data_IF_257585421108
#
_entry.id   IF_257585421108
#
_cell.length_a   1.000
_cell.length_b   1.000
_cell.length_c   1.000
_cell.angle_alpha   90.00
_cell.angle_beta   90.00
_cell.angle_gamma   90.00
#
_symmetry.space_group_name_H-M   'P 1'
#
loop_
_entity.id
_entity.type
_entity.pdbx_description
1 polymer ?
#
# COMPACT_ATOMS: atom_id res chain seq x y z
N UNK A 1 42.51 -3.98 -51.40
CA UNK A 1 41.97 -4.77 -51.62
C UNK A 1 42.30 -6.09 -50.41
N UNK A 2 40.87 -6.58 -49.56
CA UNK A 2 39.53 -6.92 -49.82
C UNK A 2 38.70 -6.91 -48.69
N UNK A 3 37.37 -6.80 -49.22
CA UNK A 3 36.31 -6.47 -47.97
C UNK A 3 36.18 -7.59 -47.05
N UNK A 4 34.98 -6.72 -46.40
CA UNK A 4 34.28 -7.53 -44.94
C UNK A 4 33.74 -8.44 -46.08
N UNK A 5 33.09 -9.25 -45.19
CA UNK A 5 31.39 -9.65 -44.32
C UNK A 5 31.13 -9.70 -42.60
N UNK A 6 29.82 -9.60 -42.35
CA UNK A 6 28.90 -8.84 -41.23
C UNK A 6 29.03 -10.50 -39.78
N UNK A 7 28.94 -9.68 -38.72
CA UNK A 7 28.32 -10.65 -37.94
C UNK A 7 26.47 -11.33 -37.90
N UNK A 8 26.32 -12.28 -37.31
CA UNK A 8 25.80 -11.72 -36.17
C UNK A 8 25.35 -12.82 -34.84
N UNK A 9 25.33 -12.72 -33.62
CA UNK A 9 24.31 -13.22 -32.85
C UNK A 9 25.25 -14.42 -32.01
N UNK A 10 25.02 -14.78 -30.95
CA UNK A 10 24.30 -14.26 -29.39
C UNK A 10 24.08 -15.83 -29.07
N UNK A 11 24.79 -16.16 -28.17
CA UNK A 11 24.27 -17.52 -27.12
C UNK A 11 24.94 -17.23 -25.76
N UNK A 12 24.68 -16.98 -24.30
CA UNK A 12 23.26 -16.39 -23.91
C UNK A 12 23.13 -16.32 -23.05
N UNK A 13 22.57 -15.19 -22.34
CA UNK A 13 22.43 -14.45 -20.59
C UNK A 13 21.35 -15.07 -20.17
N UNK A 14 22.28 -16.09 -18.99
CA UNK A 14 21.68 -17.32 -18.10
C UNK A 14 20.71 -16.44 -17.18
N UNK A 15 19.58 -15.55 -17.63
CA UNK A 15 18.70 -15.34 -16.78
C UNK A 15 18.84 -15.99 -15.71
N UNK A 16 18.85 -16.12 -14.30
CA UNK A 16 18.36 -17.29 -13.18
C UNK A 16 17.64 -16.40 -12.76
N UNK A 17 16.12 -17.04 -12.94
CA UNK A 17 14.99 -16.63 -12.29
C UNK A 17 15.23 -17.52 -10.99
N UNK A 18 16.08 -17.55 -9.68
CA UNK A 18 15.80 -18.54 -8.85
C UNK A 18 14.49 -18.12 -8.32
N UNK A 19 14.08 -18.97 -8.91
CA UNK A 19 12.50 -19.62 -8.09
C UNK A 19 12.92 -19.87 -6.54
N UNK A 20 12.60 -19.55 -5.69
CA UNK A 20 12.96 -19.85 -4.37
C UNK A 20 12.45 -21.23 -4.25
N UNK A 21 13.20 -21.96 -3.15
CA UNK A 21 12.51 -23.40 -2.78
C UNK A 21 12.31 -23.19 -1.45
N UNK A 22 11.33 -23.53 -1.59
CA UNK A 22 10.96 -24.02 0.44
C UNK A 22 10.72 -25.27 1.00
N UNK A 23 11.48 -25.70 1.71
CA UNK A 23 10.76 -27.07 2.65
C UNK A 23 10.59 -26.58 3.45
N UNK A 24 8.49 -27.67 3.50
CA UNK A 24 8.05 -27.40 4.59
C UNK A 24 8.58 -27.60 6.29
N UNK A 25 8.54 -27.19 7.06
CA UNK A 25 9.00 -27.42 8.51
C UNK A 25 7.29 -27.99 9.18
N UNK A 26 7.60 -28.63 9.86
CA UNK A 26 6.06 -28.84 10.98
C UNK A 26 5.82 -27.52 11.75
N UNK A 27 4.56 -27.83 11.47
CA UNK A 27 3.75 -26.45 11.75
C UNK A 27 3.72 -25.53 11.24
N UNK A 28 4.05 -26.05 9.38
CA UNK A 28 3.75 -24.93 8.37
C UNK A 28 2.61 -25.08 7.55
N UNK A 29 2.07 -24.26 7.43
CA UNK A 29 0.67 -24.06 6.40
C UNK A 29 1.21 -23.21 5.06
N UNK A 30 0.29 -23.71 3.76
CA UNK A 30 0.74 -23.12 2.78
C UNK A 30 0.30 -21.23 3.54
N UNK A 31 -0.69 -21.03 3.99
CA UNK A 31 -0.77 -19.53 4.12
C UNK A 31 -0.27 -19.16 4.90
N UNK A 32 0.88 -20.21 6.26
CA UNK A 32 2.20 -19.21 6.80
C UNK A 32 3.30 -19.04 5.97
N UNK A 33 3.57 -19.89 5.22
CA UNK A 33 4.15 -19.79 3.87
C UNK A 33 4.15 -18.27 3.22
N UNK A 34 3.29 -18.85 2.47
CA UNK A 34 3.02 -17.53 1.58
C UNK A 34 3.13 -16.11 2.38
N UNK A 35 2.38 -16.51 3.70
CA UNK A 35 2.57 -14.95 4.47
C UNK A 35 3.83 -14.68 4.79
N UNK A 36 4.76 -15.70 4.69
CA UNK A 36 6.17 -15.39 5.36
C UNK A 36 6.98 -14.83 3.95
N UNK A 37 6.94 -15.24 2.86
CA UNK A 37 7.43 -15.02 1.70
C UNK A 37 6.47 -13.54 0.98
N UNK A 38 5.54 -12.98 1.67
CA UNK A 38 4.96 -11.75 1.03
C UNK A 38 4.16 -12.27 -0.43
N UNK A 39 3.49 -13.38 -0.56
CA UNK A 39 2.28 -13.89 -1.60
C UNK A 39 1.29 -14.16 -1.24
N UNK A 40 0.54 -14.41 -2.31
CA UNK A 40 -0.94 -14.84 -1.88
C UNK A 40 -0.74 -16.33 -1.80
N UNK A 41 -1.88 -16.62 -1.05
CA UNK A 41 -2.26 -18.03 -1.05
C UNK A 41 -2.71 -18.88 -2.19
N UNK A 42 -3.27 -17.82 -2.60
CA UNK A 42 -3.94 -18.46 -4.45
C UNK A 42 -3.01 -18.64 -5.03
N UNK A 43 -1.53 -17.34 -5.25
CA UNK A 43 -0.31 -17.63 -6.32
C UNK A 43 0.45 -18.70 -6.01
N UNK A 44 0.35 -18.64 -4.18
CA UNK A 44 0.97 -19.86 -3.64
C UNK A 44 0.28 -22.01 -4.07
N UNK A 45 -1.05 -21.67 -4.54
CA UNK A 45 -1.93 -22.61 -4.71
C UNK A 45 -1.32 -22.98 -6.18
N UNK A 46 -2.00 -22.25 -7.09
CA UNK A 46 -0.72 -21.87 -8.52
C UNK A 46 0.24 -22.20 -8.60
N UNK A 47 1.31 -21.71 -8.23
CA UNK A 47 2.75 -21.86 -8.46
C UNK A 47 2.53 -23.60 -8.05
N UNK A 48 2.09 -24.21 -7.03
CA UNK A 48 2.45 -25.16 -6.77
C UNK A 48 1.02 -26.64 -6.38
N UNK A 49 0.50 -26.15 -8.34
CA UNK A 49 -0.97 -26.87 -8.42
C UNK A 49 -0.57 -28.63 -8.64
N UNK A 50 0.61 -29.08 -8.22
CA UNK A 50 0.96 -30.59 -7.67
C UNK A 50 0.48 -31.42 -6.63
N UNK A 51 0.17 -30.31 -5.42
CA UNK A 51 -0.24 -30.73 -4.18
C UNK A 51 -1.88 -30.15 -4.17
N UNK A 52 -2.59 -31.42 -3.75
CA UNK A 52 -3.49 -31.99 -4.12
C UNK A 52 -4.85 -31.50 -3.27
N UNK A 53 -4.08 -30.87 -1.93
CA UNK A 53 -4.81 -30.48 -0.63
C UNK A 53 -3.62 -29.19 -0.06
N UNK A 54 -4.13 -28.06 -0.36
CA UNK A 54 -3.41 -26.83 0.28
C UNK A 54 -3.17 -26.78 1.89
N UNK A 55 -4.09 -27.36 2.49
CA UNK A 55 -4.62 -27.04 3.60
C UNK A 55 -3.35 -28.44 4.47
N UNK A 56 -3.06 -29.68 3.84
CA UNK A 56 -2.34 -30.86 4.52
C UNK A 56 -1.23 -30.90 4.03
N UNK A 57 -0.07 -30.09 4.50
CA UNK A 57 1.41 -29.90 4.07
C UNK A 57 2.11 -31.10 5.12
N UNK A 58 3.02 -31.61 4.36
CA UNK A 58 3.76 -32.36 5.29
C UNK A 58 5.21 -32.43 5.34
N UNK A 59 5.50 -32.07 6.20
CA UNK A 59 7.31 -31.77 6.79
C UNK A 59 7.89 -32.65 5.82
N UNK A 60 9.16 -31.66 5.03
CA UNK A 60 9.89 -32.07 3.69
C UNK A 60 9.45 -32.19 2.73
N UNK A 61 8.33 -31.58 2.16
CA UNK A 61 7.71 -31.25 1.00
C UNK A 61 7.99 -29.91 0.58
N UNK A 62 8.45 -29.98 -0.80
CA UNK A 62 8.99 -28.95 -1.52
C UNK A 62 7.88 -27.65 -2.00
N UNK A 63 7.70 -26.67 -1.38
CA UNK A 63 7.00 -25.67 -2.10
C UNK A 63 8.00 -24.37 -3.23
N UNK A 64 7.59 -25.04 -4.46
CA UNK A 64 7.86 -23.64 -5.30
C UNK A 64 7.39 -22.30 -4.53
N UNK A 65 8.17 -21.65 -3.96
CA UNK A 65 8.04 -19.79 -4.06
C UNK A 65 7.67 -18.80 -5.23
N UNK A 66 6.47 -18.59 -5.63
CA UNK A 66 6.68 -17.45 -6.84
C UNK A 66 7.03 -16.24 -6.47
N UNK A 67 8.31 -16.31 -6.95
CA UNK A 67 8.54 -14.60 -7.44
C UNK A 67 7.18 -13.77 -7.18
N UNK A 68 7.90 -12.73 -6.36
CA UNK A 68 5.98 -11.57 -6.42
C UNK A 68 6.23 -10.98 -7.70
N UNK A 69 5.76 -11.57 -8.24
CA UNK A 69 5.00 -11.56 -9.33
C UNK A 69 3.65 -10.55 -10.26
N UNK A 70 3.44 -10.72 -9.05
CA UNK A 70 1.82 -10.10 -9.10
C UNK A 70 1.45 -8.85 -7.70
N UNK A 71 2.64 -7.89 -7.64
CA UNK A 71 2.25 -6.44 -7.64
C UNK A 71 2.74 -5.87 -8.70
N UNK A 72 2.62 -6.48 -9.80
CA UNK A 72 2.93 -6.12 -11.57
C UNK A 72 1.11 -6.12 -12.30
N UNK A 73 0.22 -5.85 -10.96
CA UNK A 73 -0.99 -5.00 -10.92
C UNK A 73 0.12 -3.77 -11.54
N UNK A 74 -0.16 -2.96 -12.76
CA UNK A 74 0.86 -2.34 -13.21
C UNK A 74 0.41 -0.71 -12.35
N UNK A 75 0.72 -0.51 -10.88
CA UNK A 75 0.85 0.34 -9.97
C UNK A 75 1.33 0.95 -11.11
N UNK A 76 1.54 2.29 -11.94
CA UNK A 76 2.27 3.01 -12.18
C UNK A 76 2.82 4.42 -11.16
N UNK A 77 2.87 3.62 -10.20
CA UNK A 77 3.17 4.78 -8.87
C UNK A 77 4.62 4.04 -8.44
N UNK A 78 5.66 4.57 -8.50
CA UNK A 78 6.91 4.69 -7.76
C UNK A 78 6.69 4.86 -6.01
N UNK A 79 7.04 3.10 -5.38
CA UNK A 79 7.06 3.44 -3.45
C UNK A 79 8.07 3.27 -3.10
N UNK A 80 8.96 3.95 -1.96
CA UNK A 80 7.85 4.59 -1.31
C UNK A 80 7.26 6.45 -1.65
N UNK A 81 6.58 6.81 -1.66
CA UNK A 81 5.95 8.06 -1.83
C UNK A 81 5.65 8.69 -1.01
N UNK A 82 6.09 10.13 -1.20
CA UNK A 82 5.86 10.78 0.11
C UNK A 82 5.49 12.42 -0.55
N UNK A 83 3.69 12.90 -0.31
CA UNK A 83 3.65 14.01 -1.13
C UNK A 83 2.56 14.49 0.21
N UNK A 84 2.96 15.82 -0.17
CA UNK A 84 2.40 17.12 0.56
C UNK A 84 0.70 17.39 -0.02
N UNK A 85 -0.11 17.48 1.04
CA UNK A 85 -1.06 17.60 1.23
C UNK A 85 -1.86 19.21 1.23
N UNK A 86 -2.58 19.41 0.44
CA UNK A 86 -3.03 20.70 0.34
C UNK A 86 -4.36 21.05 1.02
N UNK A 87 -4.60 22.42 1.43
CA UNK A 87 -5.84 23.28 1.66
C UNK A 87 -6.82 22.96 0.38
N UNK A 88 -7.94 23.01 0.58
CA UNK A 88 -9.15 22.83 0.04
C UNK A 88 -10.41 23.60 0.09
N UNK A 89 -10.27 24.48 1.00
CA UNK A 89 -11.01 25.46 0.91
C UNK A 89 -10.01 26.99 1.64
N UNK A 90 -10.52 28.39 1.85
CA UNK A 90 -10.53 29.36 2.92
C UNK A 90 -10.57 28.95 4.19
N UNK A 91 -11.58 28.32 4.44
CA UNK A 91 -11.95 28.10 6.09
C UNK A 91 -11.31 27.17 6.45
N UNK A 92 -9.82 26.54 6.57
CA UNK A 92 -8.90 25.85 6.90
C UNK A 92 -7.69 26.64 6.71
N UNK A 93 -7.33 26.08 8.32
CA UNK A 93 -6.23 27.15 9.24
C UNK A 93 -5.00 27.43 7.76
N UNK A 94 -4.45 28.72 7.84
CA UNK A 94 -3.48 28.97 6.76
C UNK A 94 -2.28 28.35 6.68
N UNK A 95 -1.72 27.57 8.05
CA UNK A 95 -0.41 27.01 8.85
C UNK A 95 -1.15 25.22 8.33
N UNK A 96 -2.39 24.71 8.09
CA UNK A 96 -2.46 23.74 7.95
C UNK A 96 -2.27 22.86 6.67
N UNK A 97 -1.29 21.85 6.80
CA UNK A 97 -0.39 20.69 6.08
C UNK A 97 -0.77 19.75 6.41
N UNK A 98 -0.46 18.49 5.45
CA UNK A 98 -0.67 17.09 5.48
C UNK A 98 0.48 16.49 4.91
N UNK A 99 0.75 15.49 5.64
CA UNK A 99 1.60 14.88 4.63
C UNK A 99 1.03 13.10 4.52
N UNK A 100 0.96 12.66 3.44
CA UNK A 100 0.70 11.65 3.03
C UNK A 100 2.13 10.65 2.48
N UNK A 101 2.39 9.47 3.62
CA UNK A 101 3.56 8.70 3.13
C UNK A 101 2.69 7.37 2.54
N UNK A 102 3.07 6.83 1.72
CA UNK A 102 3.03 5.97 0.90
C UNK A 102 4.26 4.59 1.00
N UNK A 103 3.85 2.98 1.40
CA UNK A 103 5.03 1.91 1.51
C UNK A 103 4.72 1.26 0.73
N UNK A 104 5.37 -0.03 1.09
CA UNK A 104 4.80 -1.21 0.63
C UNK A 104 5.53 -1.96 2.04
N UNK A 105 4.67 -2.85 2.84
CA UNK A 105 5.24 -3.56 3.67
C UNK A 105 5.78 -5.14 3.75
N UNK A 106 6.74 -5.00 4.30
CA UNK A 106 7.73 -6.10 4.01
C UNK A 106 7.32 -7.47 5.37
N UNK A 107 7.22 -6.40 6.34
CA UNK A 107 7.26 -7.47 7.99
C UNK A 107 6.00 -7.88 8.17
N UNK A 108 5.23 -6.77 8.77
CA UNK A 108 4.09 -7.13 9.00
C UNK A 108 2.74 -7.29 8.69
N UNK A 109 2.18 -7.33 7.62
CA UNK A 109 1.83 -7.28 6.01
C UNK A 109 2.40 -7.48 4.89
N UNK A 110 3.07 -8.87 4.60
CA UNK A 110 3.64 -8.70 3.50
C UNK A 110 3.05 -8.03 1.98
N UNK A 111 3.45 -7.42 1.22
CA UNK A 111 2.60 -7.34 0.12
C UNK A 111 1.52 -6.24 -0.14
N UNK A 112 1.22 -6.09 0.66
CA UNK A 112 0.04 -4.67 1.57
C UNK A 112 0.55 -3.54 1.11
N UNK A 113 0.44 -2.46 0.67
CA UNK A 113 0.59 -1.30 1.04
C UNK A 113 0.00 -0.67 1.98
N UNK A 114 0.68 0.83 2.82
CA UNK A 114 0.42 1.26 3.89
C UNK A 114 0.17 3.26 3.58
N UNK A 115 -1.11 3.39 3.73
CA UNK A 115 -1.04 4.52 4.14
C UNK A 115 -0.94 5.35 5.48
N UNK A 116 0.22 6.21 5.85
CA UNK A 116 0.30 6.87 6.70
C UNK A 116 -0.03 8.32 6.27
N UNK A 117 -1.06 9.23 7.12
CA UNK A 117 -1.39 10.62 7.39
C UNK A 117 -0.46 11.38 8.46
N UNK A 118 0.15 12.39 8.44
CA UNK A 118 0.16 13.46 8.96
C UNK A 118 -0.56 14.77 8.82
N UNK A 119 -1.06 15.28 9.94
CA UNK A 119 -1.80 16.60 9.28
C UNK A 119 -1.82 17.61 10.53
N UNK A 120 -0.92 18.45 10.30
CA UNK A 120 -0.23 19.49 11.25
C UNK A 120 -0.98 20.55 11.08
N UNK A 121 -0.89 21.31 12.35
CA UNK A 121 -2.03 22.90 12.01
C UNK A 121 -3.49 22.71 12.17
N UNK A 122 -4.14 21.65 12.19
CA UNK A 122 -5.58 21.13 12.16
C UNK A 122 -5.77 21.51 13.52
N UNK A 123 -6.85 22.38 14.46
CA UNK A 123 -7.48 22.71 15.65
C UNK A 123 -8.30 20.95 15.85
N UNK A 124 -8.91 21.23 17.02
CA UNK A 124 -9.77 20.76 17.30
C UNK A 124 -10.76 20.93 16.67
N UNK A 125 -11.86 19.72 15.92
CA UNK A 125 -12.95 19.31 15.02
C UNK A 125 -13.70 19.79 15.73
N UNK A 126 -14.11 20.31 16.97
CA UNK A 126 -15.50 20.36 17.72
C UNK A 126 -15.07 22.56 17.30
N UNK A 127 -13.45 22.91 17.39
CA UNK A 127 -13.27 24.86 17.02
C UNK A 127 -13.67 25.15 15.62
N UNK A 128 -13.50 24.17 15.01
CA UNK A 128 -13.17 24.37 13.40
C UNK A 128 -14.51 24.13 12.65
N UNK A 129 -15.68 23.36 13.23
CA UNK A 129 -16.73 22.98 12.11
C UNK A 129 -17.89 22.22 12.72
N UNK A 130 -18.32 22.41 14.31
CA UNK A 130 -19.30 22.12 14.77
C UNK A 130 -19.28 20.57 14.73
N UNK A 131 -20.45 19.98 15.66
CA UNK A 131 -20.96 18.35 15.70
C UNK A 131 -19.54 17.13 15.18
N UNK A 132 -18.14 17.70 15.07
CA UNK A 132 -17.68 16.81 14.50
C UNK A 132 -16.36 16.93 16.11
N UNK A 133 -16.07 15.60 16.13
CA UNK A 133 -15.48 15.19 17.31
C UNK A 133 -13.70 14.26 16.87
N UNK A 134 -13.48 14.22 15.84
CA UNK A 134 -12.98 13.60 15.40
C UNK A 134 -11.80 13.84 13.87
N UNK A 135 -10.71 13.48 13.80
CA UNK A 135 -10.62 13.55 11.77
C UNK A 135 -10.57 12.18 11.43
N UNK A 136 -10.40 12.03 10.27
CA UNK A 136 -10.63 11.04 9.51
C UNK A 136 -9.79 10.87 8.16
N UNK A 137 -8.49 9.74 7.99
CA UNK A 137 -8.09 9.39 6.50
C UNK A 137 -8.83 9.08 5.76
N UNK A 138 -9.14 9.51 4.49
CA UNK A 138 -9.53 8.44 3.57
C UNK A 138 -8.73 8.69 2.27
N UNK A 139 -8.77 7.49 1.75
CA UNK A 139 -8.09 7.06 0.82
C UNK A 139 -9.26 6.13 -0.05
N UNK A 140 -9.01 6.42 -1.63
CA UNK A 140 -9.78 6.11 -2.86
C UNK A 140 -9.21 6.14 -4.21
N UNK A 141 -9.84 5.28 -4.80
CA UNK A 141 -9.99 5.25 -6.47
C UNK A 141 -11.37 5.41 -6.85
N UNK A 142 -11.31 6.70 -7.34
CA UNK A 142 -12.49 7.03 -7.94
C UNK A 142 -13.95 5.89 -8.82
N UNK A 143 -14.24 5.43 -8.13
CA UNK A 143 -15.87 4.48 -9.26
C UNK A 143 -15.02 3.19 -8.44
N UNK A 144 -14.30 2.75 -7.73
CA UNK A 144 -13.58 1.45 -7.52
C UNK A 144 -13.87 0.79 -5.58
N UNK A 145 -13.33 1.90 -5.26
CA UNK A 145 -12.98 1.41 -3.53
C UNK A 145 -12.14 2.36 -2.68
N UNK A 146 -12.63 3.04 -1.61
CA UNK A 146 -12.99 3.56 -0.29
C UNK A 146 -11.80 2.78 0.50
N UNK A 147 -10.92 3.49 1.75
CA UNK A 147 -10.46 2.95 2.40
C UNK A 147 -10.74 4.38 3.80
N UNK A 148 -10.67 4.02 4.88
CA UNK A 148 -11.47 5.11 5.84
C UNK A 148 -10.39 4.41 7.31
N UNK A 149 -9.71 5.43 7.88
CA UNK A 149 -9.32 5.17 9.25
C UNK A 149 -9.30 6.42 9.91
N UNK A 150 -9.56 6.13 11.28
CA UNK A 150 -9.36 7.71 12.36
C UNK A 150 -8.01 7.57 12.37
N UNK A 151 -7.37 9.62 12.56
CA UNK A 151 -6.30 10.04 12.74
C UNK A 151 -6.64 10.52 14.62
N UNK A 152 -5.35 10.22 15.45
CA UNK A 152 -5.53 10.53 16.57
C UNK A 152 -4.55 11.58 16.57
N UNK A 153 -4.70 12.46 17.72
CA UNK A 153 -4.11 13.75 17.93
C UNK A 153 -2.66 13.44 18.65
N UNK A 154 -1.96 13.80 18.61
CA UNK A 154 -0.35 13.94 18.67
C UNK A 154 0.08 15.25 19.57
N UNK A 155 0.60 15.02 20.66
CA UNK A 155 1.28 15.33 21.42
C UNK A 155 2.41 16.83 21.66
N UNK A 156 1.99 17.92 20.62
CA UNK A 156 3.03 18.22 19.98
C UNK A 156 2.88 19.91 20.32
N UNK A 157 3.67 21.21 20.38
CA UNK A 157 3.33 22.93 20.28
C UNK A 157 2.08 23.13 19.11
N UNK A 158 2.40 22.54 18.21
CA UNK A 158 1.22 22.47 16.84
C UNK A 158 0.42 20.99 16.67
N UNK A 159 -0.70 21.16 17.23
CA UNK A 159 -1.21 19.85 17.15
C UNK A 159 -0.98 18.79 16.07
N UNK A 160 -0.39 17.96 15.78
CA UNK A 160 -0.66 17.21 14.71
C UNK A 160 -1.57 15.41 14.94
N UNK A 161 -2.43 15.61 13.89
CA UNK A 161 -3.58 14.30 13.80
C UNK A 161 -2.82 13.58 12.83
N UNK A 162 -2.27 11.97 13.00
CA UNK A 162 -1.93 10.98 12.48
C UNK A 162 -2.32 9.73 12.66
N UNK A 163 -2.31 8.83 11.67
CA UNK A 163 -2.86 7.34 11.63
C UNK A 163 -2.55 6.60 10.15
N UNK A 164 -2.02 5.81 10.66
CA UNK A 164 -1.67 4.85 9.33
C UNK A 164 -2.66 3.45 9.28
N UNK A 165 -2.81 3.16 7.73
CA UNK A 165 -4.05 2.20 7.50
C UNK A 165 -3.02 1.30 6.74
N UNK A 166 -3.20 -0.23 6.66
CA UNK A 166 -2.31 -1.20 6.70
C UNK A 166 -3.16 -2.08 6.04
N UNK A 167 -4.39 -1.82 5.31
CA UNK A 167 -5.37 -2.96 4.99
C UNK A 167 -5.71 -2.55 3.16
N UNK A 168 -4.34 -1.83 2.99
CA UNK A 168 -5.00 -2.03 1.64
C UNK A 168 -4.20 -3.22 0.68
N UNK A 169 -5.81 -3.62 -0.10
CA UNK A 169 -5.35 -4.41 -0.90
C UNK A 169 -5.67 -4.39 -1.89
N UNK A 170 -5.64 -3.58 -2.73
CA UNK A 170 -5.86 -3.24 -4.66
C UNK A 170 -4.62 -2.42 -4.55
N UNK A 171 -4.48 -2.29 -5.85
CA UNK A 171 -2.90 -1.42 -6.09
C UNK A 171 -3.36 0.24 -6.22
N UNK A 172 -2.95 0.41 -5.74
CA UNK A 172 -2.81 2.13 -5.81
C UNK A 172 -2.47 3.11 -6.71
N UNK A 173 -3.07 3.62 -7.61
CA UNK A 173 -2.87 4.20 -8.73
C UNK A 173 -2.57 5.73 -8.59
N UNK A 174 -1.88 6.25 -10.28
CA UNK A 174 -1.80 7.96 -9.89
C UNK A 174 -3.28 8.79 -9.70
N UNK A 175 -4.78 7.95 -9.86
CA UNK A 175 -5.57 8.47 -9.63
C UNK A 175 -5.92 8.22 -8.12
N UNK A 176 -5.32 7.79 -7.34
CA UNK A 176 -5.89 7.67 -6.20
C UNK A 176 -5.84 8.82 -5.64
N UNK A 177 -6.64 9.59 -4.85
CA UNK A 177 -7.26 10.53 -3.55
C UNK A 177 -6.98 10.30 -2.29
N UNK A 178 -6.17 10.61 -1.41
CA UNK A 178 -6.10 10.63 -0.38
C UNK A 178 -6.49 12.12 0.75
N UNK A 179 -7.49 11.92 1.63
CA UNK A 179 -8.16 13.52 2.23
C UNK A 179 -7.54 13.24 3.77
N UNK A 180 -7.72 14.60 4.42
CA UNK A 180 -8.52 14.42 5.64
C UNK A 180 -9.57 15.06 5.68
N UNK A 181 -10.42 14.43 6.64
CA UNK A 181 -11.72 14.96 6.55
C UNK A 181 -12.31 14.87 8.24
N UNK A 182 -13.15 16.06 9.05
CA UNK A 182 -13.68 15.98 9.98
C UNK A 182 -14.53 14.64 10.08
N UNK A 183 -14.41 14.24 11.19
CA UNK A 183 -15.20 12.64 11.85
C UNK A 183 -16.37 12.77 12.81
N UNK A 184 -17.44 12.43 12.97
CA UNK A 184 -18.33 12.19 13.76
C UNK A 184 -18.25 11.14 14.11
N UNK A 185 -17.29 10.63 15.22
CA UNK A 185 -17.23 8.67 15.39
C UNK A 185 -18.54 8.28 16.00
N UNK A 186 -19.37 9.28 16.58
CA UNK A 186 -20.72 8.69 17.00
C UNK A 186 -21.82 7.79 16.17
N UNK A 187 -21.89 8.82 14.97
CA UNK A 187 -22.54 9.05 13.80
C UNK A 187 -21.99 8.19 12.34
N UNK A 188 -20.13 8.10 12.54
CA UNK A 188 -19.69 8.06 11.18
C UNK A 188 -19.60 9.32 10.12
N UNK A 189 -20.52 10.20 10.55
CA UNK A 189 -20.70 11.07 9.46
C UNK A 189 -19.25 11.94 9.13
N UNK A 190 -18.90 11.98 7.70
CA UNK A 190 -17.64 12.42 7.39
C UNK A 190 -18.26 13.98 7.08
N UNK A 191 -17.30 15.08 7.48
CA UNK A 191 -17.30 16.43 6.63
C UNK A 191 -17.08 16.70 5.26
N UNK A 192 -16.60 17.70 4.74
CA UNK A 192 -16.40 18.23 3.84
C UNK A 192 -14.72 17.62 4.04
N UNK A 193 -13.49 17.84 2.73
CA UNK A 193 -12.44 17.23 3.00
C UNK A 193 -11.71 18.70 2.95
N UNK A 194 -10.76 18.56 4.47
CA UNK A 194 -9.64 19.73 4.64
C UNK A 194 -8.76 19.78 3.79
N UNK A 195 -7.83 18.76 3.76
CA UNK A 195 -6.65 18.60 2.50
C UNK A 195 -6.78 17.44 2.22
N UNK A 196 -6.44 17.35 0.80
CA UNK A 196 -6.50 16.77 -0.08
C UNK A 196 -5.34 16.43 -1.25
N UNK A 197 -5.11 15.07 -1.42
CA UNK A 197 -3.25 14.98 -2.75
C UNK A 197 -4.05 14.20 -3.59
N UNK A 198 -3.86 13.98 -5.02
CA UNK A 198 -3.80 12.82 -5.76
C UNK A 198 -2.13 12.50 -6.04
N UNK A 199 -2.17 10.93 -6.29
CA UNK A 199 -1.13 9.96 -6.44
C UNK A 199 -0.50 10.36 -7.76
N UNK A 200 -0.53 11.80 -8.18
CA UNK A 200 0.25 11.89 -9.88
C UNK A 200 1.28 12.01 -9.47
N UNK A 201 1.77 12.67 -8.75
CA UNK A 201 3.49 13.07 -8.74
C UNK A 201 4.15 11.84 -7.69
N UNK A 202 4.11 10.58 -7.77
CA UNK A 202 4.36 9.20 -7.50
C UNK A 202 4.35 8.25 -8.85
N UNK A 203 4.01 9.00 -9.73
CA UNK A 203 4.10 8.01 -11.23
C UNK A 203 5.58 7.41 -10.98
N UNK A 204 5.36 6.16 -11.19
CA UNK A 204 7.23 5.34 -12.22
C UNK A 204 7.53 5.96 -13.57
#
# INVERSE_FOLDING_TARGET
MSNLPETPASAGQENSNSRERYTVKSGDSMWSIAKQFGVTLQEMVEANNHITNPEALNPGDELKVPENSNFTQASNIALPCCLIMERTGQSVPADALGTALIRQLVQIRPGRSAITIAASGLPAPMDLLGGFNGYQGIAFIPGEITWQWPLFPTAESIPTWSGTFTEITAALTTAAVIQVRPLNSATGQAGNPLLSVTLTSCQK
#
